data_IF_355544979786
#
_entry.id   IF_355544979786
#
_cell.length_a   1.000
_cell.length_b   1.000
_cell.length_c   1.000
_cell.angle_alpha   90.00
_cell.angle_beta   90.00
_cell.angle_gamma   90.00
#
_symmetry.space_group_name_H-M   'P 1'
#
loop_
_entity.id
_entity.type
_entity.pdbx_description
1 polymer ?
#
# COMPACT_ATOMS: atom_id res chain seq x y z
N UNK A 1 21.21 6.32 -18.44
CA UNK A 1 19.71 5.49 -17.41
C UNK A 1 19.05 5.03 -18.74
N UNK A 2 18.83 3.42 -18.54
CA UNK A 2 18.42 2.67 -19.60
C UNK A 2 16.37 2.77 -19.18
N UNK A 3 15.53 3.24 -20.10
CA UNK A 3 14.02 3.58 -19.91
C UNK A 3 13.27 1.97 -20.26
N UNK A 4 12.46 1.90 -19.70
CA UNK A 4 11.24 0.72 -20.14
C UNK A 4 9.82 0.94 -20.11
N UNK A 5 9.51 1.01 -21.68
CA UNK A 5 8.36 1.70 -21.83
C UNK A 5 7.14 0.75 -21.63
N UNK A 6 5.84 1.52 -20.78
CA UNK A 6 4.68 1.07 -20.87
C UNK A 6 3.57 2.18 -21.26
N UNK A 7 2.93 1.15 -22.25
CA UNK A 7 1.74 1.65 -22.97
C UNK A 7 0.54 0.83 -22.10
N UNK A 8 -0.08 1.71 -21.52
CA UNK A 8 -1.21 1.35 -20.62
C UNK A 8 -2.44 1.86 -21.22
N UNK A 9 -3.23 0.70 -21.68
CA UNK A 9 -4.38 1.00 -22.16
C UNK A 9 -5.44 0.63 -21.45
N UNK A 10 -6.55 1.83 -20.81
CA UNK A 10 -7.68 1.58 -19.91
C UNK A 10 -8.89 1.49 -21.28
N UNK A 11 -9.29 -0.20 -20.72
CA UNK A 11 -10.78 -0.48 -21.80
C UNK A 11 -11.96 0.61 -21.18
N UNK A 12 -12.97 0.75 -22.68
CA UNK A 12 -13.89 1.46 -22.01
C UNK A 12 -15.01 0.75 -21.86
N UNK A 13 -15.55 1.15 -20.23
CA UNK A 13 -16.51 0.68 -19.31
C UNK A 13 -17.23 2.10 -19.06
N UNK A 14 -18.59 1.17 -18.70
CA UNK A 14 -19.90 2.54 -18.86
C UNK A 14 -19.83 2.69 -17.33
N UNK A 15 -19.54 1.90 -16.27
CA UNK A 15 -19.48 1.72 -14.56
C UNK A 15 -17.78 2.64 -14.72
N UNK A 16 -17.80 3.80 -13.73
CA UNK A 16 -16.41 4.23 -13.99
C UNK A 16 -16.38 5.62 -14.94
N UNK A 17 -17.35 5.68 -15.99
CA UNK A 17 -16.89 6.42 -16.88
C UNK A 17 -16.02 7.38 -16.96
N UNK A 18 -16.48 8.01 -16.01
CA UNK A 18 -16.24 9.57 -15.52
C UNK A 18 -15.17 9.64 -14.83
N UNK A 19 -14.99 8.85 -14.25
CA UNK A 19 -13.68 8.79 -13.38
C UNK A 19 -12.37 8.39 -14.04
N UNK A 20 -11.21 9.39 -14.00
CA UNK A 20 -9.95 8.95 -14.12
C UNK A 20 -9.30 8.14 -12.99
N UNK A 21 -8.39 7.04 -13.87
CA UNK A 21 -7.31 6.58 -12.90
C UNK A 21 -6.10 6.81 -13.19
N UNK A 22 -5.61 7.38 -11.48
CA UNK A 22 -4.18 7.77 -11.33
C UNK A 22 -3.61 6.36 -11.16
N UNK A 23 -2.65 6.73 -12.28
CA UNK A 23 -1.53 5.10 -11.92
C UNK A 23 -0.05 5.99 -11.46
N UNK A 24 0.65 4.71 -11.15
CA UNK A 24 1.71 4.88 -9.93
C UNK A 24 2.20 3.60 -10.50
N UNK A 25 4.18 4.01 -10.90
CA UNK A 25 4.68 2.56 -11.44
C UNK A 25 6.05 3.18 -10.49
N UNK A 26 6.20 2.12 -9.23
CA UNK A 26 7.14 1.67 -8.20
C UNK A 26 6.92 2.88 -7.56
N UNK A 27 5.58 3.47 -6.91
CA UNK A 27 5.12 4.43 -6.05
C UNK A 27 5.23 5.73 -6.37
N UNK A 28 5.86 5.79 -7.65
CA UNK A 28 6.02 7.01 -8.75
C UNK A 28 4.43 7.32 -9.35
N UNK A 29 3.83 8.77 -9.43
CA UNK A 29 3.07 8.90 -10.23
C UNK A 29 3.09 8.90 -11.55
N UNK A 30 2.67 8.40 -12.31
CA UNK A 30 3.46 8.34 -13.73
C UNK A 30 2.53 9.11 -15.08
N UNK A 31 0.89 9.13 -14.19
CA UNK A 31 0.05 9.66 -15.49
C UNK A 31 -1.26 9.44 -15.13
N UNK A 32 -2.75 10.05 -15.31
CA UNK A 32 -4.06 9.57 -15.17
C UNK A 32 -4.41 9.55 -16.54
N UNK A 33 -5.07 8.51 -16.52
CA UNK A 33 -5.87 7.67 -17.91
C UNK A 33 -7.44 7.77 -18.02
N UNK A 34 -7.68 8.00 -18.70
CA UNK A 34 -9.40 8.66 -18.98
C UNK A 34 -9.59 7.32 -19.55
N UNK A 35 -11.05 6.95 -19.64
CA UNK A 35 -11.80 5.96 -19.81
C UNK A 35 -11.93 5.91 -21.41
N UNK A 36 -11.50 4.62 -21.76
CA UNK A 36 -11.06 4.31 -23.53
C UNK A 36 -9.68 4.96 -23.76
N UNK A 37 -9.02 5.01 -22.89
CA UNK A 37 -7.79 5.95 -23.83
C UNK A 37 -6.53 5.54 -23.47
N UNK A 38 -5.31 5.67 -23.41
CA UNK A 38 -3.96 5.16 -23.39
C UNK A 38 -2.78 6.01 -22.96
N UNK A 39 -2.49 6.19 -21.62
CA UNK A 39 -1.21 6.27 -21.31
C UNK A 39 0.82 5.62 -21.72
N UNK A 40 1.26 6.87 -21.93
CA UNK A 40 2.62 6.13 -22.50
C UNK A 40 3.01 6.59 -21.77
N UNK A 41 4.52 5.79 -20.96
CA UNK A 41 4.88 6.33 -20.08
C UNK A 41 6.36 6.11 -19.96
N UNK A 42 7.15 6.64 -19.99
CA UNK A 42 9.15 5.90 -19.64
C UNK A 42 9.47 5.93 -18.53
N UNK A 43 9.87 5.34 -18.12
CA UNK A 43 10.34 4.48 -16.54
C UNK A 43 12.14 4.37 -16.12
N UNK A 44 12.35 4.33 -15.68
CA UNK A 44 14.08 4.11 -15.13
C UNK A 44 13.35 2.67 -15.43
N UNK A 45 14.78 1.68 -15.97
CA UNK A 45 14.98 0.12 -16.12
C UNK A 45 15.01 -0.07 -14.16
N UNK A 46 13.85 -1.03 -13.99
CA UNK A 46 14.24 -1.96 -12.82
C UNK A 46 13.76 -3.48 -13.18
N UNK A 47 14.91 -4.11 -11.93
CA UNK A 47 14.29 -5.88 -12.02
C UNK A 47 12.94 -6.21 -11.53
N UNK A 48 12.29 -5.32 -11.23
CA UNK A 48 10.52 -5.71 -10.87
C UNK A 48 10.09 -4.33 -11.02
N UNK A 49 8.36 -4.09 -11.64
CA UNK A 49 7.73 -2.95 -11.46
C UNK A 49 6.53 -3.45 -10.70
N UNK A 50 6.59 -2.90 -9.68
CA UNK A 50 4.81 -2.10 -8.47
C UNK A 50 3.88 -1.13 -9.58
N UNK A 51 2.95 -1.93 -10.67
CA UNK A 51 2.07 -1.60 -10.98
C UNK A 51 1.01 -1.00 -10.12
N UNK A 52 0.31 0.06 -9.73
CA UNK A 52 -0.67 0.25 -9.18
C UNK A 52 -1.47 1.58 -9.96
N UNK A 53 -3.41 1.35 -9.43
CA UNK A 53 -4.29 2.70 -10.00
C UNK A 53 -4.63 3.06 -8.50
N UNK A 54 -5.06 4.06 -8.39
CA UNK A 54 -5.91 4.33 -7.28
C UNK A 54 -7.46 4.70 -7.54
N UNK A 55 -8.01 3.81 -8.69
CA UNK A 55 -9.20 3.88 -9.08
C UNK A 55 -10.91 4.19 -8.12
N UNK A 56 -10.11 3.09 -7.14
CA UNK A 56 -11.48 2.69 -5.98
C UNK A 56 -11.08 2.83 -4.88
N UNK A 57 -11.19 2.76 -3.71
CA UNK A 57 -11.10 2.85 -2.21
C UNK A 57 -10.09 1.39 -1.97
N UNK A 58 -10.16 0.53 -2.65
CA UNK A 58 -9.02 -0.30 -2.60
C UNK A 58 -8.26 -0.19 -3.77
N UNK A 59 -6.67 -0.56 -2.97
CA UNK A 59 -5.69 -0.36 -4.28
C UNK A 59 -5.62 -1.78 -4.85
N UNK A 60 -5.58 -1.36 -6.31
CA UNK A 60 -5.29 -2.96 -7.31
C UNK A 60 -3.71 -2.48 -7.72
N UNK A 61 -2.81 -3.55 -7.16
CA UNK A 61 -1.66 -3.74 -7.58
C UNK A 61 -1.14 -4.42 -7.92
N UNK A 62 -0.37 -4.89 -8.95
CA UNK A 62 0.56 -6.28 -9.69
C UNK A 62 1.76 -5.70 -9.84
N UNK A 63 2.51 -7.03 -9.45
CA UNK A 63 4.03 -6.92 -9.98
C UNK A 63 4.21 -7.56 -11.13
N UNK A 64 5.62 -6.75 -12.04
CA UNK A 64 5.74 -7.10 -13.30
C UNK A 64 7.03 -7.44 -13.16
N UNK A 65 7.92 -8.75 -13.62
CA UNK A 65 9.32 -8.67 -14.20
C UNK A 65 9.96 -7.97 -15.04
N UNK A 66 10.80 -7.70 -14.74
CA UNK A 66 11.45 -6.95 -16.13
C UNK A 66 12.60 -8.16 -16.69
N UNK A 67 11.59 -8.01 -17.93
CA UNK A 67 12.10 -9.24 -19.28
C UNK A 67 12.06 -8.63 -20.16
N UNK A 68 11.40 -7.58 -20.86
CA UNK A 68 11.47 -6.45 -22.11
C UNK A 68 11.62 -5.13 -21.85
N UNK A 69 11.81 -4.52 -22.79
CA UNK A 69 11.91 -2.71 -23.06
C UNK A 69 10.37 -2.01 -23.40
N UNK A 70 9.39 -2.89 -23.52
CA UNK A 70 8.23 -2.43 -23.87
C UNK A 70 7.39 -3.17 -23.43
N UNK A 71 6.50 -2.67 -22.37
CA UNK A 71 4.94 -3.56 -21.75
C UNK A 71 3.74 -2.85 -22.46
N UNK A 72 2.71 -3.62 -22.55
CA UNK A 72 1.50 -3.47 -22.83
C UNK A 72 0.35 -3.87 -22.16
N UNK A 73 0.12 -3.10 -21.16
CA UNK A 73 -0.65 -3.51 -20.60
C UNK A 73 -2.22 -2.70 -20.55
N UNK A 74 -3.59 -3.49 -20.23
CA UNK A 74 -4.39 -3.56 -20.46
C UNK A 74 -5.23 -3.60 -18.96
N UNK A 75 -5.93 -2.39 -18.51
CA UNK A 75 -6.74 -2.71 -17.62
C UNK A 75 -8.45 -2.29 -17.74
N UNK A 76 -8.85 -3.33 -17.48
CA UNK A 76 -10.57 -3.95 -17.29
C UNK A 76 -11.15 -3.60 -16.29
N UNK A 77 -12.33 -3.13 -15.94
CA UNK A 77 -13.17 -3.13 -14.95
C UNK A 77 -13.41 -4.23 -14.40
N UNK A 78 -13.67 -4.94 -13.54
CA UNK A 78 -13.98 -6.07 -12.51
C UNK A 78 -15.01 -6.12 -11.80
N UNK A 79 -16.05 -6.89 -11.27
CA UNK A 79 -17.19 -7.44 -10.76
C UNK A 79 -18.17 -6.50 -10.67
N UNK A 80 -19.35 -6.34 -9.66
CA UNK A 80 -20.71 -5.72 -9.81
C UNK A 80 -21.01 -4.43 -9.90
N UNK A 81 -21.77 -3.67 -10.16
CA UNK A 81 -22.63 -2.74 -10.36
C UNK A 81 -22.43 -1.49 -9.11
N UNK A 82 -21.93 -2.38 -7.86
CA UNK A 82 -22.44 -1.72 -6.42
C UNK A 82 -20.98 -1.55 -5.62
N UNK A 83 -20.29 -2.06 -5.35
CA UNK A 83 -19.38 -2.29 -4.31
C UNK A 83 -18.18 -2.88 -4.65
N UNK A 84 -18.09 -3.69 -5.54
CA UNK A 84 -17.24 -4.90 -5.71
C UNK A 84 -16.58 -4.56 -6.63
N UNK A 85 -16.00 -3.39 -7.53
CA UNK A 85 -15.56 -3.24 -8.73
C UNK A 85 -14.16 -2.95 -8.38
N UNK A 86 -13.49 -4.00 -8.97
CA UNK A 86 -12.08 -3.63 -9.13
C UNK A 86 -11.07 -3.42 -10.46
N UNK A 87 -10.18 -3.29 -10.70
CA UNK A 87 -9.36 -2.95 -11.78
C UNK A 87 -8.36 -4.27 -11.67
N UNK A 88 -9.13 -5.25 -13.20
CA UNK A 88 -7.91 -6.09 -13.80
C UNK A 88 -6.66 -5.50 -14.64
N UNK A 89 -5.20 -6.17 -14.16
CA UNK A 89 -4.36 -6.01 -14.98
C UNK A 89 -3.87 -6.70 -16.07
N UNK A 90 -3.94 -7.21 -16.96
CA UNK A 90 -3.74 -7.92 -18.26
C UNK A 90 -2.04 -7.34 -18.96
N UNK A 91 -1.41 -8.30 -19.30
CA UNK A 91 -0.47 -8.15 -20.21
C UNK A 91 -1.17 -8.43 -21.79
N UNK A 92 -1.03 -7.39 -22.79
CA UNK A 92 -1.20 -7.79 -23.96
C UNK A 92 0.14 -7.95 -24.53
N UNK A 93 -0.21 -9.35 -25.07
CA UNK A 93 0.38 -10.04 -25.97
C UNK A 93 0.28 -10.82 -27.28
N UNK A 94 -0.31 -9.78 -28.14
CA UNK A 94 -0.74 -10.32 -29.42
C UNK A 94 -1.87 -11.06 -29.88
N UNK A 95 -2.83 -11.64 -28.41
CA UNK A 95 -4.30 -12.55 -29.09
C UNK A 95 -4.41 -13.25 -27.82
N UNK A 96 -3.52 -13.97 -26.80
CA UNK A 96 -3.97 -14.00 -25.37
C UNK A 96 -3.64 -12.80 -24.37
N UNK A 97 -4.30 -12.15 -23.74
CA UNK A 97 -4.19 -11.20 -22.83
C UNK A 97 -4.09 -11.70 -21.74
N UNK A 98 -2.57 -12.04 -21.18
CA UNK A 98 -3.02 -12.82 -19.59
C UNK A 98 -2.61 -11.92 -18.58
N UNK A 99 -3.76 -12.43 -17.71
CA UNK A 99 -4.32 -11.67 -16.57
C UNK A 99 -3.03 -11.99 -15.58
N UNK A 100 -2.58 -10.35 -14.85
CA UNK A 100 -1.48 -10.18 -14.06
C UNK A 100 -2.19 -10.52 -12.93
N UNK A 101 -1.43 -11.26 -11.86
CA UNK A 101 -2.14 -11.57 -10.73
C UNK A 101 -2.37 -10.18 -9.62
N UNK A 102 -2.67 -10.22 -9.11
CA UNK A 102 -3.31 -9.18 -8.19
C UNK A 102 -1.76 -9.05 -6.80
N UNK A 103 -1.07 -8.42 -6.29
CA UNK A 103 -0.94 -8.75 -5.24
C UNK A 103 -1.45 -8.31 -4.36
N UNK A 104 -1.31 -9.47 -3.53
CA UNK A 104 -2.65 -9.58 -2.22
C UNK A 104 -2.08 -9.33 -0.82
N UNK A 105 -2.37 -7.79 -0.49
CA UNK A 105 -1.83 -7.24 0.63
C UNK A 105 -2.69 -8.42 1.72
N UNK A 106 -4.12 -9.24 1.99
CA UNK A 106 -4.80 -9.07 2.91
C UNK A 106 -4.04 -10.68 3.57
N UNK A 107 -2.48 -11.44 2.48
CA UNK A 107 -2.10 -12.40 3.26
C UNK A 107 -1.19 -11.51 4.27
N UNK A 108 -0.39 -10.96 4.48
CA UNK A 108 0.37 -10.37 5.19
C UNK A 108 -0.40 -9.66 6.08
N UNK A 109 -1.47 -8.90 6.32
CA UNK A 109 -2.26 -8.24 7.26
C UNK A 109 -3.19 -8.82 7.83
N UNK A 110 -3.41 -10.62 7.30
CA UNK A 110 -4.32 -11.62 8.15
C UNK A 110 -3.08 -12.31 8.93
N UNK A 111 -1.75 -12.37 7.98
CA UNK A 111 -1.01 -12.89 9.45
C UNK A 111 -0.47 -12.19 10.72
N UNK A 112 -0.84 -10.96 10.59
CA UNK A 112 -0.54 -9.86 11.99
C UNK A 112 -1.62 -10.43 12.47
N UNK A 113 -3.46 -10.33 12.33
CA UNK A 113 -4.49 -10.84 12.80
C UNK A 113 -4.75 -11.70 13.55
N UNK A 114 -3.90 -12.98 12.84
CA UNK A 114 -3.79 -14.44 12.99
C UNK A 114 -2.68 -15.01 13.87
N UNK A 115 -2.03 -14.15 14.47
CA UNK A 115 -0.56 -14.45 15.70
C UNK A 115 0.35 -15.39 14.52
N UNK A 116 -0.08 -15.20 13.23
CA UNK A 116 1.03 -15.96 12.62
C UNK A 116 2.28 -15.36 11.84
N UNK A 117 2.88 -14.19 12.48
CA UNK A 117 3.44 -13.35 11.81
C UNK A 117 5.11 -13.83 11.98
N UNK A 118 5.30 -14.93 12.91
CA UNK A 118 6.52 -15.70 12.84
C UNK A 118 6.77 -17.01 11.78
N UNK A 119 5.85 -16.78 10.78
CA UNK A 119 5.61 -17.99 9.85
C UNK A 119 5.99 -17.59 8.51
N UNK A 120 6.39 -15.76 8.33
CA UNK A 120 6.81 -15.45 7.44
C UNK A 120 8.64 -14.79 7.34
N UNK A 121 8.70 -14.82 6.14
CA UNK A 121 10.46 -14.31 6.42
C UNK A 121 10.58 -12.73 6.93
N UNK A 122 11.58 -12.57 7.49
CA UNK A 122 12.09 -11.05 7.94
C UNK A 122 11.62 -10.23 7.06
N UNK A 123 12.00 -10.48 5.66
CA UNK A 123 11.23 -9.15 5.03
C UNK A 123 10.17 -8.95 5.00
N UNK A 124 8.84 -10.04 4.85
CA UNK A 124 7.51 -10.30 5.07
C UNK A 124 6.94 -10.15 6.15
N UNK A 125 7.78 -10.28 6.95
CA UNK A 125 7.12 -9.45 8.62
C UNK A 125 7.35 -7.88 8.63
N UNK A 126 8.49 -7.43 7.91
CA UNK A 126 8.54 -5.67 8.32
C UNK A 126 7.17 -5.34 7.36
N UNK A 127 7.01 -6.04 6.08
CA UNK A 127 5.93 -5.82 5.20
C UNK A 127 4.61 -5.80 5.55
N UNK A 128 4.25 -6.90 6.67
CA UNK A 128 3.38 -7.20 7.51
C UNK A 128 2.87 -6.35 8.16
N UNK A 129 3.73 -5.72 9.18
CA UNK A 129 3.97 -5.40 10.08
C UNK A 129 3.58 -3.60 9.68
N UNK A 130 3.96 -3.23 8.66
CA UNK A 130 3.90 -1.62 7.98
C UNK A 130 2.45 -1.91 7.47
N UNK A 131 1.80 -2.89 6.27
CA UNK A 131 0.75 -2.93 5.95
C UNK A 131 -0.19 -2.51 6.95
N UNK A 132 -0.27 -3.17 8.08
CA UNK A 132 -1.29 -3.54 9.07
C UNK A 132 -1.70 -1.86 9.64
N UNK A 133 -0.21 -1.77 10.27
CA UNK A 133 -0.02 -0.18 10.85
C UNK A 133 -0.71 0.91 9.56
N UNK A 134 -0.51 0.79 8.43
CA UNK A 134 -1.02 1.70 7.32
C UNK A 134 -2.57 1.88 7.55
N UNK A 135 -3.38 -0.05 7.60
CA UNK A 135 -5.01 0.22 7.83
C UNK A 135 -5.35 0.91 9.05
N UNK A 136 -5.11 0.51 10.30
CA UNK A 136 -4.60 0.95 11.52
C UNK A 136 -5.14 2.27 12.03
N UNK A 137 -3.96 2.88 11.30
CA UNK A 137 -3.64 4.46 11.35
C UNK A 137 -4.63 5.10 10.59
N UNK A 138 -5.52 4.64 9.53
CA UNK A 138 -6.25 5.59 8.87
C UNK A 138 -7.94 5.61 9.73
N UNK A 139 -8.07 4.60 10.39
CA UNK A 139 -9.63 4.18 11.58
C UNK A 139 -8.81 4.76 12.98
N UNK A 140 -7.93 4.40 13.49
CA UNK A 140 -8.06 5.22 15.19
C UNK A 140 -6.52 5.24 15.29
N UNK A 141 -5.93 5.99 16.10
CA UNK A 141 -4.67 5.88 16.76
C UNK A 141 -4.65 4.53 17.91
N UNK A 142 -6.09 4.14 18.45
CA UNK A 142 -6.18 3.96 19.77
C UNK A 142 -5.87 2.56 19.29
N UNK A 143 -6.06 1.58 18.00
CA UNK A 143 -5.94 0.42 17.75
C UNK A 143 -4.12 0.39 17.46
N UNK A 144 -3.90 1.22 16.81
CA UNK A 144 -2.16 1.68 17.08
C UNK A 144 -1.30 1.02 18.36
N UNK A 145 -2.20 1.91 19.11
CA UNK A 145 -1.19 2.36 20.56
C UNK A 145 -2.06 1.08 21.48
N UNK A 146 -3.14 0.09 21.44
CA UNK A 146 -3.41 -1.11 22.15
C UNK A 146 -2.68 -2.19 21.02
N UNK A 147 -2.36 -2.35 20.35
CA UNK A 147 -1.28 -3.28 19.35
C UNK A 147 -0.39 -4.15 20.24
N UNK A 148 -0.51 -5.48 20.67
CA UNK A 148 0.82 -5.86 21.15
C UNK A 148 1.84 -5.89 20.52
N UNK A 149 1.92 -5.74 18.82
CA UNK A 149 3.17 -5.42 17.93
C UNK A 149 3.74 -4.03 18.24
N UNK A 150 3.21 -3.13 18.82
CA UNK A 150 3.10 -1.60 18.18
C UNK A 150 4.78 -1.19 18.37
N UNK A 151 5.97 -1.97 19.38
CA UNK A 151 7.14 -1.99 19.66
C UNK A 151 8.01 -2.69 17.96
N UNK A 152 7.54 -3.62 17.44
CA UNK A 152 7.87 -4.15 16.46
C UNK A 152 7.29 -3.47 15.30
N UNK A 153 5.76 -3.04 14.95
CA UNK A 153 5.92 -1.96 13.86
C UNK A 153 6.43 -0.80 13.98
N UNK A 154 7.05 0.50 14.73
CA UNK A 154 8.04 1.52 15.02
C UNK A 154 9.31 0.83 14.74
N UNK A 155 10.04 -0.31 14.55
CA UNK A 155 11.14 -0.99 14.39
C UNK A 155 10.82 -1.12 13.18
N UNK A 156 9.81 -1.52 11.90
CA UNK A 156 9.49 -1.78 10.91
C UNK A 156 9.21 -0.89 10.13
N UNK A 157 8.97 0.32 10.85
CA UNK A 157 8.15 1.76 9.74
C UNK A 157 10.02 2.49 10.05
N UNK A 158 10.66 2.06 10.88
CA UNK A 158 12.29 2.82 10.63
C UNK A 158 12.81 2.05 9.86
N UNK A 159 12.87 0.48 9.92
CA UNK A 159 13.39 -0.39 8.81
C UNK A 159 13.22 -0.04 7.26
N UNK A 160 12.01 0.47 6.91
CA UNK A 160 11.20 0.93 5.74
C UNK A 160 11.91 2.80 5.09
N UNK A 161 12.07 3.26 6.32
CA UNK A 161 12.17 4.29 6.02
C UNK A 161 10.91 5.27 6.47
N UNK A 162 10.05 4.72 6.98
CA UNK A 162 8.90 5.78 6.77
C UNK A 162 8.81 6.78 8.25
N UNK A 163 9.82 7.57 8.39
CA UNK A 163 10.26 8.22 9.51
C UNK A 163 9.43 9.80 10.29
N UNK A 164 8.44 9.90 9.58
CA UNK A 164 7.51 10.79 9.42
C UNK A 164 6.36 10.00 10.63
N UNK A 165 6.08 8.73 10.03
CA UNK A 165 5.15 8.32 11.10
C UNK A 165 5.77 7.83 12.58
N UNK A 166 7.21 7.50 12.82
CA UNK A 166 8.07 7.31 13.84
C UNK A 166 8.10 8.49 14.24
N UNK A 167 8.08 9.67 13.86
CA UNK A 167 8.21 10.61 14.51
C UNK A 167 6.95 11.27 15.01
N UNK A 168 5.85 11.10 14.19
CA UNK A 168 4.43 11.56 14.93
C UNK A 168 4.24 10.25 15.86
N UNK A 169 4.41 9.34 16.02
CA UNK A 169 4.24 8.10 17.57
C UNK A 169 4.98 8.63 18.27
N UNK A 170 6.21 8.54 17.91
CA UNK A 170 7.15 9.28 19.63
C UNK A 170 6.51 10.20 19.99
N UNK A 171 6.32 11.43 19.16
CA UNK A 171 5.56 12.80 19.54
C UNK A 171 3.96 12.25 20.50
N UNK A 172 3.39 11.55 19.82
CA UNK A 172 2.07 11.16 20.33
C UNK A 172 2.22 10.17 21.70
N UNK A 173 3.46 9.19 21.80
CA UNK A 173 3.51 8.76 22.82
C UNK A 173 3.59 9.86 24.06
N UNK A 174 5.11 11.01 23.54
CA UNK A 174 5.87 11.49 24.59
C UNK A 174 4.67 12.47 25.27
N UNK A 175 3.61 13.03 24.34
CA UNK A 175 2.69 14.21 24.78
C UNK A 175 1.71 13.65 25.54
N UNK A 176 1.47 12.28 25.02
CA UNK A 176 -0.09 12.17 25.76
C UNK A 176 -0.23 10.93 26.39
N UNK A 177 1.24 9.77 26.46
CA UNK A 177 1.09 8.93 26.57
C UNK A 177 2.34 8.29 28.10
N UNK A 178 3.03 9.46 28.04
CA UNK A 178 4.57 9.49 28.41
C UNK A 178 4.63 8.39 30.18
N UNK A 179 3.13 8.23 30.65
CA UNK A 179 3.32 7.95 32.26
C UNK A 179 2.38 6.28 31.86
N UNK A 180 2.03 5.58 30.58
CA UNK A 180 1.52 4.72 30.63
C UNK A 180 1.93 3.47 29.71
N UNK A 181 2.26 2.48 30.49
CA UNK A 181 2.52 1.45 29.93
C UNK A 181 1.72 1.03 28.26
N UNK A 182 2.72 0.75 27.34
CA UNK A 182 1.96 0.23 26.43
C UNK A 182 2.13 -1.17 25.74
N UNK A 183 1.30 -1.86 25.43
CA UNK A 183 0.35 -1.29 24.51
C UNK A 183 -0.97 -0.79 25.49
N UNK A 184 -1.69 -0.31 25.23
CA UNK A 184 -2.99 0.13 26.04
C UNK A 184 -4.20 -0.78 26.24
N UNK A 185 -4.51 -1.10 27.16
CA UNK A 185 -5.44 -2.12 27.73
C UNK A 185 -6.90 -1.51 27.89
N UNK A 186 -8.18 -1.87 27.91
CA UNK A 186 -9.61 -1.45 27.17
C UNK A 186 -9.91 -0.09 28.49
N UNK A 187 -9.35 -0.78 29.96
CA UNK A 187 -9.31 0.35 30.73
C UNK A 187 -8.88 1.62 30.73
N UNK A 188 -7.58 1.87 30.28
CA UNK A 188 -7.08 2.54 29.79
C UNK A 188 -7.38 3.38 28.54
N UNK A 189 -8.27 2.39 28.08
CA UNK A 189 -8.22 3.33 26.78
C UNK A 189 -9.72 4.31 27.13
N UNK A 190 -10.39 3.49 27.87
CA UNK A 190 -11.27 4.82 28.32
C UNK A 190 -11.39 5.72 29.04
N UNK A 191 -9.87 5.56 30.34
CA UNK A 191 -9.63 6.66 31.28
C UNK A 191 -8.70 7.31 30.52
N UNK A 192 -8.29 7.34 28.92
CA UNK A 192 -7.71 8.28 28.53
C UNK A 192 -8.13 9.00 27.03
N UNK A 193 -9.58 9.06 26.74
CA UNK A 193 -10.28 8.98 25.70
C UNK A 193 -9.88 10.59 25.23
N UNK A 194 -9.34 11.58 26.43
CA UNK A 194 -9.10 12.99 25.74
C UNK A 194 -7.50 13.01 25.28
N UNK A 195 -6.82 12.27 25.67
CA UNK A 195 -5.11 12.02 25.09
C UNK A 195 -5.43 11.12 23.29
N UNK A 196 -6.37 10.15 23.47
CA UNK A 196 -6.60 9.84 22.04
C UNK A 196 -7.23 10.54 21.27
N UNK A 197 -8.51 11.40 21.81
CA UNK A 197 -8.66 12.49 20.41
C UNK A 197 -7.54 13.52 19.87
N UNK A 198 -6.90 13.48 21.20
CA UNK A 198 -5.57 14.69 20.91
C UNK A 198 -4.94 13.93 19.69
N UNK A 199 -4.02 12.57 19.79
CA UNK A 199 -3.33 12.26 19.12
C UNK A 199 -3.87 11.97 17.69
N UNK A 200 -5.42 11.64 17.56
CA UNK A 200 -5.97 11.16 16.48
C UNK A 200 -5.78 12.83 15.62
N UNK A 201 -5.85 13.98 16.29
CA UNK A 201 -5.94 15.06 15.57
C UNK A 201 -4.80 15.39 15.36
N UNK A 202 -3.60 15.19 15.93
CA UNK A 202 -1.80 15.38 15.23
C UNK A 202 -2.00 14.12 14.32
N UNK A 203 -2.56 13.45 14.36
CA UNK A 203 -2.24 12.08 12.72
C UNK A 203 -2.89 12.69 12.06
N UNK A 204 -3.65 13.22 11.72
CA UNK A 204 -4.88 13.79 10.78
C UNK A 204 -4.83 14.93 10.23
N UNK A 205 -4.06 15.87 11.00
CA UNK A 205 -2.95 17.10 10.36
C UNK A 205 -1.98 16.62 9.45
N UNK A 206 -1.40 15.80 10.03
CA UNK A 206 -0.20 15.13 9.14
C UNK A 206 0.03 14.59 8.28
N UNK A 207 -1.40 13.24 8.18
CA UNK A 207 -1.64 12.50 7.59
C UNK A 207 -1.33 12.68 5.71
N UNK A 208 -1.40 13.28 5.53
CA UNK A 208 -1.06 13.26 3.76
C UNK A 208 0.01 13.19 3.43
N UNK A 209 1.08 13.84 3.80
CA UNK A 209 2.39 13.91 3.32
C UNK A 209 2.99 12.75 4.35
N UNK A 210 2.93 12.12 5.03
CA UNK A 210 3.21 11.10 6.17
C UNK A 210 2.79 9.85 5.54
N UNK A 211 1.53 9.57 4.97
CA UNK A 211 0.76 8.44 4.39
C UNK A 211 1.38 8.16 2.79
N UNK A 212 1.97 9.04 2.10
CA UNK A 212 3.15 9.53 0.85
C UNK A 212 4.26 8.91 1.10
N UNK A 213 4.63 8.83 2.18
CA UNK A 213 6.23 8.72 2.79
C UNK A 213 6.02 6.98 2.78
N UNK A 214 5.30 6.98 3.85
CA UNK A 214 4.98 5.36 3.86
C UNK A 214 4.52 4.37 2.93
N UNK A 215 4.05 4.91 2.02
CA UNK A 215 2.77 4.13 1.04
C UNK A 215 4.19 4.13 0.12
N UNK A 216 5.26 5.03 -0.52
CA UNK A 216 6.77 4.71 -1.45
C UNK A 216 7.72 3.90 -0.08
N UNK A 217 7.10 3.80 0.82
CA UNK A 217 8.75 3.22 1.75
C UNK A 217 7.66 1.67 1.25
N UNK A 218 6.84 1.39 1.68
CA UNK A 218 6.37 0.42 1.32
C UNK A 218 6.68 -0.02 -0.09
N UNK A 219 6.42 0.46 -0.98
CA UNK A 219 6.51 0.10 -2.37
C UNK A 219 7.77 -0.53 -2.20
N UNK A 220 8.55 0.13 -2.51
CA UNK A 220 10.26 0.10 -1.92
C UNK A 220 11.00 -1.03 -2.03
N UNK A 221 10.37 -1.23 -0.47
CA UNK A 221 10.50 -2.32 -0.17
C UNK A 221 10.03 -3.70 -0.99
N UNK A 222 8.82 -3.71 -1.33
CA UNK A 222 8.12 -4.85 -1.85
C UNK A 222 9.35 -4.99 -3.20
N UNK A 223 9.40 -3.95 -4.25
CA UNK A 223 10.40 -4.10 -5.06
C UNK A 223 11.86 -4.21 -4.72
N UNK A 224 12.71 -3.88 -3.70
CA UNK A 224 13.77 -4.25 -3.52
C UNK A 224 14.05 -5.46 -2.66
N UNK A 225 13.22 -5.53 -1.67
CA UNK A 225 13.31 -6.86 -0.83
C UNK A 225 12.65 -7.89 -1.05
N UNK A 226 11.66 -8.24 -2.04
CA UNK A 226 10.60 -9.15 -1.87
C UNK A 226 11.22 -9.99 -3.26
N UNK A 227 12.28 -10.11 -3.56
CA UNK A 227 12.65 -10.51 -4.88
C UNK A 227 12.07 -11.91 -5.81
N UNK A 228 11.24 -12.09 -4.90
CA UNK A 228 11.02 -13.81 -5.40
C UNK A 228 9.37 -14.01 -5.58
N UNK A 229 8.92 -13.32 -6.77
CA UNK A 229 7.58 -13.14 -7.50
C UNK A 229 6.43 -14.52 -6.92
N UNK A 230 7.53 -15.94 -7.41
CA UNK A 230 6.93 -16.93 -6.79
C UNK A 230 6.32 -17.47 -5.31
N UNK A 231 6.71 -16.11 -4.54
CA UNK A 231 6.52 -16.19 -3.21
C UNK A 231 5.26 -15.32 -2.91
N UNK A 232 5.11 -14.21 -3.75
CA UNK A 232 4.06 -13.63 -3.61
C UNK A 232 2.56 -13.92 -3.75
N UNK A 233 2.46 -15.04 -4.36
CA UNK A 233 1.18 -15.13 -5.16
C UNK A 233 0.33 -16.52 -3.62
#
# INVERSE_FOLDING_TARGET
MKHVRFNIFRKAAFAGALLPYNIYINGEFVGTIKNGKTLNVDVPEADIYYLEDNSSFERNAVIINSNTIDYNILIKRAGGWRTDSYNEFYIDNDDTSDQLPSFHFDRFVNAVFNDSIDQLSPDEQVLALCLNFSYSIMDDIQEVLASSNLSYTIEALKTIGANRYVDLLTQVIDEYFHNVSLPLNDEQIEQMYDGINKANQLIWKNEGPAYDELHKAIVRHITEKLNNPNNIY
#
